data_IF_585835278231
#
_entry.id   IF_585835278231
#
_cell.length_a   1.000
_cell.length_b   1.000
_cell.length_c   1.000
_cell.angle_alpha   90.00
_cell.angle_beta   90.00
_cell.angle_gamma   90.00
#
_symmetry.space_group_name_H-M   'P 1'
#
loop_
_entity.id
_entity.type
_entity.pdbx_description
1 polymer ?
#
# COMPACT_ATOMS: atom_id res chain seq x y z
N UNK A 1 7.81 -9.19 1.68
CA UNK A 1 6.61 -10.14 1.26
C UNK A 1 5.63 -10.38 2.04
N UNK A 2 4.74 -10.98 2.35
CA UNK A 2 3.30 -11.18 2.57
C UNK A 2 2.25 -10.36 2.63
N UNK A 3 2.48 -9.37 1.88
CA UNK A 3 1.66 -8.38 1.43
C UNK A 3 1.04 -8.64 0.19
N UNK A 4 -0.58 -8.14 0.70
CA UNK A 4 -1.46 -8.28 -1.12
C UNK A 4 -2.00 -6.96 -1.82
N UNK A 5 -1.75 -6.49 -2.81
CA UNK A 5 -2.12 -5.17 -3.33
C UNK A 5 -2.82 -5.31 -4.59
N UNK A 6 -3.75 -6.27 -4.62
CA UNK A 6 -4.23 -6.59 -6.22
C UNK A 6 -3.82 -7.44 -6.82
N UNK A 7 -4.11 -7.41 -7.79
CA UNK A 7 -3.72 -8.33 -9.06
C UNK A 7 -3.38 -7.91 -10.21
N UNK A 8 -2.89 -6.55 -9.90
CA UNK A 8 -1.70 -5.63 -11.17
C UNK A 8 -0.66 -6.16 -11.31
N UNK A 9 -0.11 -6.42 -12.48
CA UNK A 9 1.04 -7.62 -12.86
C UNK A 9 2.16 -7.10 -12.22
N UNK A 10 2.12 -5.21 -11.64
CA UNK A 10 3.55 -5.55 -11.44
C UNK A 10 4.17 -5.81 -9.97
N UNK A 11 2.71 -5.68 -9.29
CA UNK A 11 2.16 -6.15 -7.78
C UNK A 11 2.49 -7.38 -7.77
N UNK A 12 2.08 -8.66 -8.76
CA UNK A 12 2.23 -9.98 -8.96
C UNK A 12 4.09 -10.70 -8.55
N UNK A 13 4.53 -10.55 -7.59
CA UNK A 13 5.67 -10.45 -7.14
C UNK A 13 6.19 -11.37 -6.64
N UNK A 14 7.01 -12.75 -6.71
CA UNK A 14 7.32 -13.72 -5.61
C UNK A 14 8.69 -13.20 -5.17
N UNK A 15 8.84 -12.90 -3.98
CA UNK A 15 10.07 -13.23 -3.10
C UNK A 15 11.02 -14.31 -3.74
N UNK A 16 12.07 -13.68 -4.36
CA UNK A 16 13.01 -14.62 -4.59
C UNK A 16 13.95 -15.36 -3.69
N UNK A 17 14.39 -16.75 -4.05
CA UNK A 17 15.62 -17.37 -3.32
C UNK A 17 16.55 -16.64 -2.65
N UNK A 18 17.02 -15.09 -3.15
CA UNK A 18 17.99 -13.98 -1.93
C UNK A 18 17.51 -13.05 -1.52
N UNK A 19 17.74 -12.26 -0.54
CA UNK A 19 17.16 -11.31 0.29
C UNK A 19 16.66 -10.25 0.08
N UNK A 20 17.29 -9.93 -1.90
CA UNK A 20 17.00 -8.71 -2.74
C UNK A 20 17.10 -9.50 -4.11
N UNK A 21 16.18 -9.84 -4.48
CA UNK A 21 15.92 -10.53 -6.01
C UNK A 21 14.47 -9.71 -6.44
N UNK A 22 15.27 -9.17 -7.89
CA UNK A 22 14.33 -8.38 -9.04
C UNK A 22 12.89 -9.61 -9.03
N UNK A 23 11.88 -9.18 -9.06
CA UNK A 23 10.50 -9.81 -9.27
C UNK A 23 10.53 -10.70 -10.19
N UNK A 24 10.40 -12.26 -9.77
CA UNK A 24 9.72 -12.80 -10.56
C UNK A 24 8.65 -13.25 -10.68
N UNK A 25 8.12 -13.00 -11.31
CA UNK A 25 6.55 -13.27 -11.55
C UNK A 25 5.34 -14.66 -10.65
N UNK A 26 4.74 -14.02 -9.54
CA UNK A 26 3.91 -14.93 -8.87
C UNK A 26 2.56 -15.82 -9.69
N UNK A 27 2.71 -15.50 -10.80
CA UNK A 27 1.78 -15.53 -11.63
C UNK A 27 1.66 -16.03 -13.46
N UNK A 28 1.14 -17.11 -13.67
CA UNK A 28 1.38 -17.96 -15.49
C UNK A 28 0.81 -16.29 -16.02
N UNK A 29 1.08 -15.80 -17.00
CA UNK A 29 1.00 -15.05 -18.06
C UNK A 29 1.54 -13.58 -17.72
N UNK A 30 1.65 -13.03 -16.45
CA UNK A 30 2.34 -12.55 -16.57
C UNK A 30 4.02 -12.39 -16.96
N UNK A 31 4.31 -11.58 -17.71
CA UNK A 31 5.47 -10.93 -18.18
C UNK A 31 6.70 -10.48 -17.23
N UNK A 32 8.06 -11.21 -17.54
CA UNK A 32 8.89 -10.52 -16.44
C UNK A 32 9.42 -8.97 -16.54
N UNK A 33 9.21 -8.30 -17.61
CA UNK A 33 9.28 -6.89 -17.65
C UNK A 33 8.50 -5.90 -16.65
N UNK A 34 7.29 -6.76 -16.81
CA UNK A 34 6.09 -6.27 -15.61
C UNK A 34 6.52 -5.96 -14.52
N UNK A 35 7.46 -7.39 -13.51
CA UNK A 35 7.51 -7.30 -12.47
C UNK A 35 8.83 -7.04 -11.83
N UNK A 36 10.12 -6.99 -13.18
CA UNK A 36 11.52 -6.41 -13.31
C UNK A 36 11.70 -5.31 -12.37
N UNK A 37 10.77 -4.45 -12.11
CA UNK A 37 10.78 -2.97 -10.99
C UNK A 37 10.92 -2.93 -9.80
N UNK A 38 9.96 -4.44 -9.29
CA UNK A 38 9.40 -4.56 -8.14
C UNK A 38 10.35 -5.51 -7.44
N UNK A 39 11.02 -4.96 -5.88
CA UNK A 39 11.82 -5.28 -5.37
C UNK A 39 10.80 -6.14 -4.33
N UNK A 40 11.02 -6.97 -4.01
CA UNK A 40 10.30 -7.60 -2.57
C UNK A 40 11.46 -8.12 -1.50
N UNK A 41 11.22 -7.41 -0.59
CA UNK A 41 11.94 -7.78 0.85
C UNK A 41 11.10 -8.37 2.11
N UNK A 42 11.73 -9.27 3.26
CA UNK A 42 10.68 -9.69 3.98
C UNK A 42 10.50 -8.80 4.69
N UNK A 43 8.89 -9.10 5.55
CA UNK A 43 8.53 -8.30 6.51
C UNK A 43 9.20 -8.29 7.87
N UNK A 44 9.27 -6.75 8.28
CA UNK A 44 9.67 -6.77 10.12
C UNK A 44 11.62 -7.16 9.24
N UNK A 45 11.97 -7.51 8.01
CA UNK A 45 13.67 -7.37 8.45
C UNK A 45 13.93 -6.23 7.39
N UNK A 46 14.77 -5.07 8.46
CA UNK A 46 14.93 -4.18 8.35
C UNK A 46 16.59 -3.56 7.73
N UNK A 47 17.40 -5.18 7.89
CA UNK A 47 18.04 -5.41 7.10
C UNK A 47 18.40 -5.42 5.99
N UNK A 48 17.37 -6.24 5.43
CA UNK A 48 16.98 -6.56 4.14
C UNK A 48 16.60 -5.04 3.55
N UNK A 49 15.71 -4.65 4.44
CA UNK A 49 15.43 -3.15 3.51
C UNK A 49 16.71 -2.58 3.37
N UNK A 50 17.18 -1.82 4.25
CA UNK A 50 18.46 -1.16 4.67
C UNK A 50 19.23 -1.24 3.59
N UNK A 51 19.61 -2.98 3.19
CA UNK A 51 20.51 -3.34 1.80
C UNK A 51 19.73 -3.03 0.90
N UNK A 52 18.70 -3.20 0.24
CA UNK A 52 17.86 -2.49 -0.69
C UNK A 52 18.00 -1.27 -0.98
N UNK A 53 17.61 -0.41 -0.21
CA UNK A 53 18.11 1.35 -0.33
C UNK A 53 19.61 1.79 -0.38
N UNK A 54 20.72 0.70 0.10
CA UNK A 54 21.86 0.71 -0.36
C UNK A 54 22.29 0.82 -1.44
N UNK A 55 21.77 -0.47 -2.25
CA UNK A 55 21.87 -0.96 -3.38
C UNK A 55 21.40 0.09 -4.61
N UNK A 56 20.26 0.39 -4.04
CA UNK A 56 19.44 0.76 -5.23
C UNK A 56 18.18 2.23 -4.99
N UNK A 57 18.56 2.89 -3.85
CA UNK A 57 17.97 3.95 -3.02
C UNK A 57 17.93 5.22 -4.07
N UNK A 58 19.19 5.38 -5.28
CA UNK A 58 18.39 6.41 -5.79
C UNK A 58 17.33 5.54 -6.79
N UNK A 59 17.04 4.55 -7.33
CA UNK A 59 15.87 4.30 -8.27
C UNK A 59 14.83 3.94 -7.33
N UNK A 60 14.88 3.88 -6.67
CA UNK A 60 13.49 3.58 -5.42
C UNK A 60 12.42 4.94 -5.75
N UNK A 61 11.35 4.50 -5.89
CA UNK A 61 10.22 5.39 -6.21
C UNK A 61 9.56 5.37 -4.74
N UNK A 62 8.86 4.14 -4.40
CA UNK A 62 8.47 4.22 -3.19
C UNK A 62 8.85 2.77 -2.71
N UNK A 63 8.06 2.75 -0.96
CA UNK A 63 7.77 1.69 -0.40
C UNK A 63 6.18 1.50 -0.07
N UNK A 64 5.55 0.37 -0.40
CA UNK A 64 4.55 -0.07 -0.44
C UNK A 64 4.65 -1.14 0.55
N UNK A 65 3.05 -1.28 1.71
CA UNK A 65 2.97 -2.40 2.31
C UNK A 65 1.44 -2.41 2.95
N UNK A 66 1.05 -3.51 2.98
CA UNK A 66 0.20 -3.48 4.43
C UNK A 66 0.50 -3.06 5.74
N UNK A 67 0.38 -2.49 6.19
CA UNK A 67 0.49 -1.99 7.85
C UNK A 67 0.56 -3.35 8.46
N UNK A 68 -0.15 -4.01 8.63
CA UNK A 68 -0.82 -5.62 9.11
C UNK A 68 -1.24 -6.22 8.19
N UNK A 69 0.09 -7.17 7.35
CA UNK A 69 -0.38 -8.14 6.35
C UNK A 69 -1.04 -9.01 7.26
N UNK A 70 -2.34 -9.33 6.17
CA UNK A 70 -3.76 -10.49 7.19
C UNK A 70 -3.55 -11.62 6.14
N UNK A 71 -3.56 -11.79 4.71
CA UNK A 71 -3.48 -12.64 3.85
C UNK A 71 -2.04 -13.51 4.00
N UNK A 72 -1.22 -13.27 4.66
CA UNK A 72 0.11 -14.07 5.03
C UNK A 72 -0.15 -14.82 6.50
N UNK A 73 -0.71 -14.55 7.06
CA UNK A 73 -1.37 -14.99 8.73
C UNK A 73 -1.19 -13.94 9.73
N UNK A 74 -1.82 -12.96 9.75
CA UNK A 74 -1.79 -11.36 10.38
C UNK A 74 -0.54 -11.27 11.11
N UNK A 75 0.99 -10.78 10.62
CA UNK A 75 1.63 -10.31 10.78
C UNK A 75 1.62 -8.53 11.74
N UNK A 76 2.25 -8.69 12.49
CA UNK A 76 2.25 -6.85 13.29
C UNK A 76 3.58 -6.82 12.96
N UNK A 77 4.04 -5.21 12.88
CA UNK A 77 5.03 -4.98 13.07
C UNK A 77 6.27 -5.08 14.23
N UNK A 78 7.14 -5.76 13.90
CA UNK A 78 8.03 -5.68 15.25
C UNK A 78 9.15 -4.93 15.31
N UNK A 79 10.19 -4.71 16.32
CA UNK A 79 11.19 -3.57 16.87
C UNK A 79 11.25 -2.14 15.57
N UNK A 80 10.01 -1.79 15.64
CA UNK A 80 9.79 -0.38 15.22
C UNK A 80 9.75 -0.01 13.63
N UNK A 81 9.23 -1.26 12.93
CA UNK A 81 9.80 -1.34 11.94
C UNK A 81 9.18 -0.27 11.40
N UNK A 82 7.68 -0.05 11.45
CA UNK A 82 7.10 0.95 10.22
C UNK A 82 7.69 2.41 10.73
N UNK A 83 8.09 3.21 11.72
CA UNK A 83 8.82 4.04 11.98
C UNK A 83 9.90 3.80 11.25
N UNK A 84 10.92 3.24 11.07
CA UNK A 84 12.14 2.57 10.09
C UNK A 84 11.90 3.02 8.69
N UNK A 85 10.75 2.45 8.31
CA UNK A 85 10.44 2.03 7.27
C UNK A 85 10.25 3.85 6.86
N UNK A 86 9.10 4.73 7.74
CA UNK A 86 8.87 6.10 7.48
C UNK A 86 10.58 7.07 6.97
N UNK A 87 11.41 6.58 8.14
CA UNK A 87 12.22 7.18 8.05
C UNK A 87 13.13 6.97 7.20
N UNK A 88 13.74 5.57 6.71
CA UNK A 88 13.95 5.26 5.43
C UNK A 88 13.73 5.69 4.11
N UNK A 89 12.59 5.82 4.02
CA UNK A 89 12.33 6.57 2.96
C UNK A 89 12.12 8.15 2.73
N UNK A 90 11.74 8.83 3.84
CA UNK A 90 12.24 10.19 3.83
C UNK A 90 13.81 10.57 3.65
N UNK A 91 14.81 9.76 4.06
CA UNK A 91 16.20 9.98 4.08
C UNK A 91 17.18 9.77 2.33
N UNK A 92 16.07 8.78 1.59
CA UNK A 92 16.27 8.76 0.49
C UNK A 92 14.84 8.75 -0.37
N UNK A 93 14.07 10.40 -0.41
CA UNK A 93 13.58 11.07 -1.01
C UNK A 93 12.23 9.81 -1.40
N UNK A 94 12.00 8.59 -1.29
CA UNK A 94 11.16 8.01 -1.41
C UNK A 94 9.65 7.89 -0.79
N UNK A 95 8.78 7.48 -1.67
CA UNK A 95 7.36 7.45 -0.87
C UNK A 95 7.16 6.71 0.20
N UNK A 96 6.28 6.78 1.25
CA UNK A 96 5.41 5.49 1.85
C UNK A 96 4.47 5.33 1.47
N UNK A 97 3.88 3.98 1.10
CA UNK A 97 2.32 4.20 0.84
C UNK A 97 2.12 3.33 1.84
N UNK A 98 1.14 3.42 2.59
CA UNK A 98 0.03 2.29 3.11
C UNK A 98 -0.67 1.69 2.56
N UNK A 99 -1.13 0.69 2.34
CA UNK A 99 -2.03 -0.36 1.97
C UNK A 99 -2.85 -0.72 3.24
N UNK A 100 -3.86 0.53 3.50
CA UNK A 100 -4.98 0.34 4.78
C UNK A 100 -6.53 -0.79 3.98
N UNK A 101 -6.45 -1.21 3.19
CA UNK A 101 -7.39 -1.92 2.48
C UNK A 101 -8.18 -2.53 3.44
N UNK A 102 -7.03 -3.23 4.07
CA UNK A 102 -7.62 -4.85 5.58
C UNK A 102 -7.79 -3.84 6.33
N UNK A 103 -6.68 -2.77 6.82
CA UNK A 103 -6.62 -2.05 8.50
C UNK A 103 -7.41 -0.75 8.89
N UNK A 104 -8.16 -0.24 7.50
CA UNK A 104 -8.14 1.42 7.37
C UNK A 104 -10.22 0.99 7.97
N UNK A 105 -10.47 1.92 8.94
CA UNK A 105 -11.64 1.58 9.52
C UNK A 105 -11.96 0.55 10.39
N UNK A 106 -11.15 -0.42 10.58
CA UNK A 106 -11.34 -1.78 11.26
C UNK A 106 -10.51 -1.91 12.36
N UNK A 107 -9.47 -1.12 12.66
CA UNK A 107 -8.17 -1.47 13.60
C UNK A 107 -8.43 -0.27 14.43
N UNK A 108 -8.74 0.91 13.88
CA UNK A 108 -8.92 2.39 14.20
C UNK A 108 -9.73 3.24 13.53
N UNK A 109 -10.38 4.27 13.81
CA UNK A 109 -11.05 5.27 12.55
C UNK A 109 -9.81 5.99 11.90
N UNK A 110 -8.61 5.96 12.04
CA UNK A 110 -8.09 6.21 11.15
C UNK A 110 -6.68 5.22 10.96
N UNK A 111 -7.15 3.85 10.76
CA UNK A 111 -6.42 2.88 10.58
C UNK A 111 -4.92 2.21 11.50
N UNK A 112 -4.13 1.56 11.01
CA UNK A 112 -2.53 1.51 11.99
C UNK A 112 -2.14 2.96 11.84
N UNK A 113 -2.13 3.75 10.40
CA UNK A 113 -1.09 5.11 10.39
C UNK A 113 -1.43 5.84 12.16
N UNK A 114 -3.09 5.75 12.48
CA UNK A 114 -3.47 6.39 13.56
C UNK A 114 -2.46 5.52 15.00
N UNK A 115 -2.87 4.63 15.18
CA UNK A 115 -2.01 3.65 15.84
C UNK A 115 -0.74 4.03 16.08
N UNK A 116 -0.23 4.09 14.75
CA UNK A 116 1.70 4.28 15.41
C UNK A 116 1.77 5.70 15.39
N UNK A 117 0.80 6.81 14.66
CA UNK A 117 1.46 7.90 14.63
C UNK A 117 2.01 8.06 13.62
N UNK A 118 2.22 7.47 12.74
CA UNK A 118 2.75 7.44 11.12
C UNK A 118 1.98 7.73 10.32
N UNK A 119 2.49 9.31 9.36
CA UNK A 119 1.65 9.82 8.64
C UNK A 119 2.50 9.57 7.04
N UNK A 120 1.97 8.01 6.12
CA UNK A 120 2.62 7.66 4.76
C UNK A 120 2.26 8.81 3.82
N UNK A 121 3.26 8.74 3.18
CA UNK A 121 2.63 9.78 1.57
C UNK A 121 1.46 9.54 1.15
N UNK A 122 0.95 7.96 0.39
CA UNK A 122 -0.38 7.78 -0.05
C UNK A 122 -0.56 6.43 1.12
N UNK A 123 -1.98 6.76 1.05
CA UNK A 123 -2.70 5.48 1.59
C UNK A 123 -3.81 4.54 0.86
N UNK A 124 -4.11 3.93 0.96
CA UNK A 124 -4.93 2.57 0.06
C UNK A 124 -6.22 3.03 1.02
N UNK A 125 -7.49 2.58 0.43
CA UNK A 125 -8.42 1.71 1.12
C UNK A 125 -9.56 1.26 0.65
N UNK A 126 -10.07 0.52 1.18
CA UNK A 126 -11.04 -0.42 0.18
C UNK A 126 -11.76 -1.00 1.60
N UNK A 127 -12.51 -2.43 1.36
CA UNK A 127 -13.05 -3.07 2.46
C UNK A 127 -14.54 -2.47 2.99
N UNK A 128 -14.02 -2.16 4.38
CA UNK A 128 -14.54 -1.25 5.31
C UNK A 128 -15.54 -0.04 4.53
N UNK A 129 -14.82 0.60 3.78
CA UNK A 129 -15.56 1.71 3.44
C UNK A 129 -16.39 1.72 2.30
N UNK A 130 -16.86 0.49 1.60
CA UNK A 130 -17.40 0.10 0.83
C UNK A 130 -18.92 -0.28 1.34
N UNK A 131 -18.65 -0.95 2.97
CA UNK A 131 -20.24 -1.21 3.08
C UNK A 131 -20.73 -2.88 2.65
N UNK A 132 -19.49 -3.62 2.42
CA UNK A 132 -20.25 -4.51 1.48
C UNK A 132 -20.30 -4.54 -0.05
N UNK A 133 -20.27 -3.09 -0.53
CA UNK A 133 -20.19 -3.04 -1.86
C UNK A 133 -18.37 -2.87 -2.66
N UNK A 134 -18.29 -2.98 -3.57
CA UNK A 134 -17.24 -3.19 -4.31
C UNK A 134 -16.61 -1.47 -4.11
N UNK A 135 -15.69 -0.88 -3.61
CA UNK A 135 -15.13 0.60 -3.30
C UNK A 135 -13.55 0.35 -2.74
N UNK A 136 -12.78 0.96 -3.50
CA UNK A 136 -11.83 1.27 -3.79
C UNK A 136 -11.19 2.91 -3.28
N UNK A 137 -10.21 3.03 -2.82
CA UNK A 137 -9.83 4.74 -2.69
C UNK A 137 -8.37 4.72 -2.29
N UNK A 138 -7.71 5.49 -2.99
CA UNK A 138 -6.30 6.24 -2.58
C UNK A 138 -6.55 7.81 -2.23
N UNK A 139 -5.52 7.89 -1.48
CA UNK A 139 -5.14 9.50 -1.24
C UNK A 139 -3.89 9.89 -0.47
N UNK A 140 -4.00 11.01 -0.01
CA UNK A 140 -2.23 11.29 0.61
C UNK A 140 -1.72 13.03 0.34
N UNK A 141 -0.99 13.01 0.24
CA UNK A 141 -0.31 14.54 -0.02
C UNK A 141 -0.75 15.46 -1.21
N UNK A 142 -1.28 16.24 -1.06
CA UNK A 142 -1.31 17.20 -2.21
C UNK A 142 -0.98 17.12 -3.01
N UNK A 143 0.51 17.81 -3.10
CA UNK A 143 1.10 17.80 -4.24
C UNK A 143 1.46 16.36 -5.43
N UNK A 144 1.10 15.24 -4.31
CA UNK A 144 1.08 13.79 -5.16
C UNK A 144 -0.11 13.80 -5.91
N UNK A 145 -1.18 14.18 -4.97
CA UNK A 145 -2.56 14.01 -6.39
C UNK A 145 -2.80 14.97 -6.42
N UNK A 146 -2.11 16.01 -6.79
CA UNK A 146 -2.27 17.11 -7.60
C UNK A 146 -1.91 16.38 -9.12
N UNK A 147 -0.79 15.22 -9.28
CA UNK A 147 -0.36 14.96 -10.41
C UNK A 147 -1.71 13.87 -11.31
N UNK A 148 -3.16 14.17 -10.15
CA UNK A 148 -3.81 13.44 -11.46
C UNK A 148 -4.81 14.25 -12.18
N UNK A 149 -5.14 13.32 -12.94
CA UNK A 149 -5.51 14.33 -14.05
C UNK A 149 -6.85 14.59 -13.43
N UNK A 150 -7.58 15.99 -13.44
CA UNK A 150 -7.55 17.12 -14.58
C UNK A 150 -6.32 17.50 -14.12
N UNK A 151 -5.98 17.36 -12.84
CA UNK A 151 -4.51 18.79 -12.35
C UNK A 151 -3.82 18.61 -12.88
N UNK A 152 -3.51 17.51 -12.97
CA UNK A 152 -1.76 16.50 -13.54
C UNK A 152 -1.80 15.50 -14.43
N UNK A 153 -0.91 15.16 -15.29
CA UNK A 153 -0.65 13.96 -16.73
C UNK A 153 -1.46 12.82 -16.18
N UNK A 154 -1.14 12.58 -15.42
CA UNK A 154 -1.29 10.76 -14.59
C UNK A 154 -3.22 10.70 -14.55
N UNK A 155 -3.32 9.90 -15.49
CA UNK A 155 -4.38 9.36 -16.28
C UNK A 155 -4.88 8.16 -14.75
N UNK A 156 -6.36 8.40 -14.22
CA UNK A 156 -7.02 7.71 -13.38
C UNK A 156 -8.16 7.79 -13.78
N UNK A 157 -9.11 6.60 -14.15
CA UNK A 157 -10.45 6.09 -13.96
C UNK A 157 -11.26 4.75 -13.51
N UNK A 158 -12.42 4.72 -13.46
CA UNK A 158 -13.06 3.74 -12.93
C UNK A 158 -14.43 3.68 -13.31
N UNK A 159 -15.17 3.26 -14.20
CA UNK A 159 -16.80 3.36 -15.04
C UNK A 159 -17.36 2.85 -13.87
N UNK A 160 -16.95 2.67 -12.46
CA UNK A 160 -17.75 2.18 -11.58
C UNK A 160 -17.28 3.10 -10.46
N UNK A 161 -16.33 4.30 -10.38
CA UNK A 161 -16.03 4.86 -9.35
C UNK A 161 -17.00 5.96 -9.35
N UNK A 162 -17.35 6.11 -7.79
CA UNK A 162 -18.48 7.48 -7.76
C UNK A 162 -19.91 6.67 -7.32
N UNK A 163 -19.89 5.39 -7.53
CA UNK A 163 -21.05 4.88 -7.78
C UNK A 163 -22.32 4.88 -7.33
N UNK A 164 -23.92 5.47 -7.10
CA UNK A 164 -24.45 5.76 -6.12
C UNK A 164 -24.59 4.82 -5.04
N UNK A 165 -24.80 3.40 -5.10
CA UNK A 165 -25.08 2.56 -4.62
C UNK A 165 -24.30 2.73 -3.35
N UNK A 166 -22.64 2.10 -3.74
CA UNK A 166 -21.93 1.64 -3.52
C UNK A 166 -21.03 2.95 -2.36
N UNK A 167 -21.57 4.28 -2.81
CA UNK A 167 -21.50 5.24 -1.99
C UNK A 167 -22.38 5.36 -0.96
N UNK A 168 -24.50 5.10 -0.96
CA UNK A 168 -24.35 4.95 0.13
C UNK A 168 -24.45 4.11 1.20
N UNK A 169 -24.05 3.06 0.50
CA UNK A 169 -23.58 2.14 1.76
C UNK A 169 -22.26 2.31 2.04
N UNK A 170 -21.35 2.65 1.98
CA UNK A 170 -20.21 3.05 2.41
C UNK A 170 -20.16 4.17 3.18
N UNK A 171 -20.94 5.39 3.07
CA UNK A 171 -21.48 6.10 3.77
C UNK A 171 -22.69 5.49 5.18
N UNK A 172 -23.29 4.93 5.14
CA UNK A 172 -24.07 3.94 6.34
C UNK A 172 -23.12 3.33 6.87
N UNK A 173 -21.96 2.57 6.79
CA UNK A 173 -21.19 1.98 7.08
C UNK A 173 -20.66 2.84 8.12
N UNK A 174 -19.74 3.79 7.55
CA UNK A 174 -18.57 4.81 8.53
C UNK A 174 -19.95 5.83 9.38
N UNK A 175 -20.93 5.71 9.04
CA UNK A 175 -21.53 6.00 9.93
C UNK A 175 -21.76 5.92 11.24
N UNK A 176 -22.14 4.63 11.29
CA UNK A 176 -22.26 3.21 12.37
C UNK A 176 -20.94 3.30 12.95
N UNK A 177 -19.97 3.35 12.39
CA UNK A 177 -18.53 2.97 12.99
C UNK A 177 -18.24 4.41 14.19
N UNK A 178 -18.90 5.44 13.42
CA UNK A 178 -18.74 6.83 13.94
C UNK A 178 -19.17 6.99 15.49
N UNK A 179 -20.28 6.22 15.38
CA UNK A 179 -21.24 6.51 16.89
C UNK A 179 -20.84 5.41 18.31
N UNK A 180 -19.90 4.82 17.66
CA UNK A 180 -19.05 4.02 18.76
C UNK A 180 -17.86 4.94 19.07
#
# INVERSE_FOLDING_TARGET
SGCYHGHVDSLLVAAGSGALTFGEPDSAGVPREMTQLTLTVPYNDREAVKKAFELHGSDIAAVILEPFPANAGLYFPQNDFLHFLREITLRHDALLIFDEVMTGFRVAPGGVQQLYGITPDLTCMGKVIGGGLPVGAFGGRSEIMDCLSPLGPVYQAGTLSGNPVAMAAGLAQLRELRSE
#
